data_IF_819339612494
#
_entry.id   IF_819339612494
#
_cell.length_a   1.000
_cell.length_b   1.000
_cell.length_c   1.000
_cell.angle_alpha   90.00
_cell.angle_beta   90.00
_cell.angle_gamma   90.00
#
_symmetry.space_group_name_H-M   'P 1'
#
loop_
_entity.id
_entity.type
_entity.pdbx_description
1 polymer ?
#
# COMPACT_ATOMS: atom_id res chain seq x y z
N UNK A 1 -16.11 2.89 -18.21
CA UNK A 1 -15.91 2.30 -17.46
C UNK A 1 -16.45 2.48 -16.32
N UNK A 2 -16.60 0.60 -15.61
CA UNK A 2 -16.97 0.55 -14.38
C UNK A 2 -15.51 0.20 -13.41
N UNK A 3 -15.86 0.64 -12.02
CA UNK A 3 -15.04 0.16 -11.22
C UNK A 3 -15.40 0.65 -9.98
N UNK A 4 -15.32 -0.60 -9.02
CA UNK A 4 -15.50 -0.81 -7.63
C UNK A 4 -14.55 -1.54 -7.27
N UNK A 5 -14.41 -1.16 -5.62
CA UNK A 5 -14.06 -1.89 -4.76
C UNK A 5 -14.48 -2.72 -3.28
N UNK A 6 -13.84 -3.48 -2.87
CA UNK A 6 -14.00 -4.08 -1.48
C UNK A 6 -13.17 -4.50 -1.01
N UNK A 7 -13.29 -4.48 0.95
CA UNK A 7 -12.92 -4.64 1.52
C UNK A 7 -12.91 -6.41 2.70
N UNK A 8 -12.37 -6.68 2.55
CA UNK A 8 -12.60 -8.28 3.42
C UNK A 8 -11.82 -8.62 4.48
N UNK A 9 -11.62 -8.51 5.74
CA UNK A 9 -11.23 -9.31 6.72
C UNK A 9 -11.26 -10.73 6.83
N UNK A 10 -10.04 -11.20 7.49
CA UNK A 10 -10.41 -12.77 8.26
C UNK A 10 -9.51 -13.12 9.54
N UNK A 11 -9.61 -14.37 9.58
CA UNK A 11 -9.03 -14.54 11.04
C UNK A 11 -7.37 -15.06 10.32
N UNK A 12 -7.31 -15.74 9.59
CA UNK A 12 -6.08 -16.37 9.03
C UNK A 12 -6.01 -16.57 7.54
N UNK A 13 -4.81 -15.74 6.75
CA UNK A 13 -4.87 -15.39 5.30
C UNK A 13 -5.08 -16.78 4.90
N UNK A 14 -6.00 -16.89 3.61
CA UNK A 14 -6.23 -17.63 3.04
C UNK A 14 -6.83 -17.53 1.29
N UNK A 15 -7.03 -18.03 0.32
CA UNK A 15 -7.11 -17.91 -1.02
C UNK A 15 -8.42 -17.52 -0.87
N UNK A 16 -8.87 -18.05 -0.13
CA UNK A 16 -10.66 -17.94 0.00
C UNK A 16 -10.97 -16.34 0.00
N UNK A 17 -10.38 -15.58 1.21
CA UNK A 17 -11.02 -14.54 1.60
C UNK A 17 -10.52 -13.23 -0.23
N UNK A 18 -9.46 -13.93 -1.10
CA UNK A 18 -8.90 -13.17 -1.69
C UNK A 18 -9.85 -13.12 -3.05
N UNK A 19 -10.53 -14.43 -3.38
CA UNK A 19 -11.72 -14.80 -4.29
C UNK A 19 -12.83 -14.05 -3.83
N UNK A 20 -13.27 -14.03 -2.45
CA UNK A 20 -14.41 -13.34 -1.43
C UNK A 20 -13.88 -12.12 -2.32
N UNK A 21 -13.48 -11.19 -1.70
CA UNK A 21 -12.66 -9.58 -2.03
C UNK A 21 -13.29 -9.14 -3.62
N UNK A 22 -12.80 -10.10 -4.34
CA UNK A 22 -12.74 -9.89 -5.89
C UNK A 22 -14.06 -9.70 -6.26
N UNK A 23 -15.19 -11.29 -5.89
CA UNK A 23 -16.71 -11.09 -6.21
C UNK A 23 -17.29 -10.25 -5.35
N UNK A 24 -17.40 -9.51 -4.60
CA UNK A 24 -17.84 -8.71 -3.95
C UNK A 24 -17.55 -7.26 -4.30
N UNK A 25 -16.60 -6.37 -4.89
CA UNK A 25 -15.95 -6.12 -6.00
C UNK A 25 -16.59 -6.15 -6.89
N UNK A 26 -16.56 -7.16 -8.12
CA UNK A 26 -17.42 -7.44 -9.30
C UNK A 26 -19.02 -7.12 -8.99
N UNK A 27 -19.35 -7.60 -8.07
CA UNK A 27 -20.94 -7.27 -7.76
C UNK A 27 -21.00 -5.80 -7.51
N UNK A 28 -20.61 -5.64 -6.96
CA UNK A 28 -20.46 -3.84 -6.75
C UNK A 28 -19.94 -2.75 -7.65
N UNK A 29 -19.66 -3.52 -8.69
CA UNK A 29 -19.09 -3.34 -10.19
C UNK A 29 -20.33 -3.32 -11.13
N UNK A 30 -21.39 -4.19 -10.65
CA UNK A 30 -22.28 -4.84 -11.72
C UNK A 30 -21.66 -5.54 -13.12
N UNK A 31 -20.58 -6.57 -12.47
CA UNK A 31 -19.56 -7.12 -14.08
C UNK A 31 -19.79 -8.50 -13.80
N UNK A 32 -19.51 -9.31 -14.62
CA UNK A 32 -19.23 -10.33 -14.28
C UNK A 32 -17.70 -10.79 -14.44
N UNK A 33 -16.66 -10.28 -15.02
CA UNK A 33 -14.98 -10.11 -15.08
C UNK A 33 -14.79 -8.91 -14.97
N UNK A 34 -14.00 -8.97 -14.68
CA UNK A 34 -12.86 -7.39 -14.90
C UNK A 34 -11.84 -7.34 -15.93
N UNK A 35 -11.51 -6.40 -16.34
CA UNK A 35 -10.03 -6.19 -17.71
C UNK A 35 -8.93 -5.81 -16.33
N UNK A 36 -9.04 -5.88 -15.31
CA UNK A 36 -7.59 -5.83 -14.25
C UNK A 36 -8.32 -5.31 -12.99
N UNK A 37 -7.36 -5.87 -11.82
CA UNK A 37 -7.46 -5.97 -10.70
C UNK A 37 -6.50 -5.59 -10.00
N UNK A 38 -6.41 -4.27 -8.86
CA UNK A 38 -5.51 -4.13 -8.10
C UNK A 38 -5.99 -4.98 -7.13
N UNK A 39 -5.18 -5.99 -6.34
CA UNK A 39 -5.20 -6.48 -5.29
C UNK A 39 -4.14 -6.08 -3.98
N UNK A 40 -4.70 -5.95 -2.87
CA UNK A 40 -3.89 -5.61 -1.96
C UNK A 40 -4.31 -6.70 -0.71
N UNK A 41 -3.28 -7.25 0.09
CA UNK A 41 -3.12 -8.32 0.89
C UNK A 41 -2.85 -7.99 2.03
N UNK A 42 -2.82 -8.50 3.34
CA UNK A 42 -2.33 -7.79 4.66
C UNK A 42 -0.99 -8.73 4.59
N UNK A 43 -0.16 -8.08 5.59
CA UNK A 43 1.15 -8.59 5.73
C UNK A 43 1.47 -10.41 5.99
N UNK A 44 0.45 -10.86 6.60
CA UNK A 44 0.41 -12.20 6.52
C UNK A 44 0.57 -13.41 5.57
N UNK A 45 0.19 -12.62 4.43
CA UNK A 45 -0.07 -13.35 2.96
C UNK A 45 1.84 -13.22 2.36
N UNK A 46 2.67 -12.80 2.87
CA UNK A 46 4.22 -12.74 2.13
C UNK A 46 4.42 -13.94 1.96
N UNK A 47 3.98 -14.86 3.12
CA UNK A 47 4.79 -17.06 2.58
C UNK A 47 3.64 -17.43 1.52
N UNK A 48 1.90 -16.98 1.09
CA UNK A 48 1.25 -17.20 0.96
C UNK A 48 0.74 -16.75 -0.23
N UNK A 49 0.88 -15.74 -0.72
CA UNK A 49 0.83 -14.31 -2.00
C UNK A 49 -0.01 -15.07 -2.95
N UNK A 50 1.04 -16.00 -3.66
CA UNK A 50 0.89 -16.95 -5.17
C UNK A 50 -0.57 -17.56 -4.67
N UNK A 51 -1.11 -18.32 -4.09
CA UNK A 51 -2.57 -19.19 -4.00
C UNK A 51 -3.17 -18.14 -3.61
N UNK A 52 -2.97 -16.87 -3.44
CA UNK A 52 -4.12 -16.14 -2.99
C UNK A 52 -4.57 -15.25 -4.35
N UNK A 53 -3.38 -14.96 -5.13
CA UNK A 53 -3.53 -14.10 -6.67
C UNK A 53 -4.18 -15.34 -7.50
N UNK A 54 -3.70 -16.58 -7.32
CA UNK A 54 -4.48 -17.66 -8.05
C UNK A 54 -5.92 -17.69 -7.99
N UNK A 55 -6.29 -17.65 -6.92
CA UNK A 55 -7.46 -17.49 -6.35
C UNK A 55 -8.37 -16.35 -6.91
N UNK A 56 -8.07 -14.90 -6.72
CA UNK A 56 -8.04 -13.74 -6.95
C UNK A 56 -8.33 -13.54 -8.52
N UNK A 57 -7.49 -14.21 -9.53
CA UNK A 57 -7.40 -14.17 -10.89
C UNK A 57 -8.36 -15.23 -11.48
N UNK A 58 -8.42 -16.65 -10.87
CA UNK A 58 -9.66 -16.62 -11.02
C UNK A 58 -11.40 -16.17 -11.06
N UNK A 59 -11.53 -15.54 -9.65
CA UNK A 59 -13.02 -15.24 -8.98
C UNK A 59 -12.73 -13.66 -10.16
N UNK A 60 -11.72 -13.13 -10.81
CA UNK A 60 -11.78 -11.98 -11.87
C UNK A 60 -12.10 -12.43 -12.87
N UNK A 61 -11.52 -13.65 -13.27
CA UNK A 61 -11.99 -14.10 -15.11
C UNK A 61 -10.85 -13.52 -15.76
N UNK A 62 -9.18 -12.75 -15.01
CA UNK A 62 -8.45 -12.10 -15.77
C UNK A 62 -7.16 -12.98 -15.22
N UNK A 63 -5.93 -12.45 -15.81
CA UNK A 63 -4.64 -12.65 -15.56
C UNK A 63 -4.13 -11.31 -14.77
N UNK A 64 -5.07 -10.15 -15.26
CA UNK A 64 -4.32 -8.87 -15.04
C UNK A 64 -4.32 -8.40 -13.56
N UNK A 65 -3.95 -9.22 -12.21
CA UNK A 65 -4.52 -9.08 -11.09
C UNK A 65 -3.04 -8.12 -10.16
N UNK A 66 -2.60 -7.44 -10.27
CA UNK A 66 -1.56 -6.60 -10.06
C UNK A 66 -1.56 -5.61 -8.12
N UNK A 67 -0.64 -5.82 -7.52
CA UNK A 67 -0.90 -5.04 -6.32
C UNK A 67 0.67 -5.43 -4.98
N UNK A 68 0.01 -5.82 -3.81
CA UNK A 68 1.42 -6.03 -3.18
C UNK A 68 0.69 -6.75 -1.71
N UNK A 69 1.56 -6.60 -0.81
CA UNK A 69 1.49 -7.25 0.93
C UNK A 69 1.29 -5.71 1.34
N UNK A 70 0.78 -5.42 1.89
CA UNK A 70 0.73 -3.74 3.08
C UNK A 70 0.65 -4.11 4.59
N UNK A 71 0.71 -3.40 5.27
CA UNK A 71 1.06 -3.60 6.71
C UNK A 71 -0.74 -2.83 7.23
N UNK A 72 -1.31 -2.36 6.38
CA UNK A 72 -2.84 -1.54 6.76
C UNK A 72 -3.31 -1.70 5.59
N UNK A 73 -4.74 -2.47 5.23
CA UNK A 73 -5.17 -2.03 3.93
C UNK A 73 -6.71 -1.12 4.44
N UNK A 74 -6.95 -0.47 3.30
CA UNK A 74 -8.32 0.31 3.37
C UNK A 74 -8.65 0.47 2.10
N UNK A 75 -10.42 0.96 2.27
CA UNK A 75 -10.95 1.31 1.03
C UNK A 75 -12.10 2.31 1.43
N UNK A 76 -13.26 3.02 1.05
CA UNK A 76 -13.97 3.59 1.42
C UNK A 76 -15.02 3.05 2.36
N UNK A 77 -15.03 1.71 2.13
CA UNK A 77 -16.02 1.12 3.46
C UNK A 77 -15.28 1.44 4.98
N UNK A 78 -13.83 0.98 4.67
CA UNK A 78 -13.17 1.21 6.26
C UNK A 78 -11.30 0.57 6.05
N UNK A 79 -11.33 0.15 7.17
CA UNK A 79 -9.26 -0.38 7.09
C UNK A 79 -9.38 -1.56 8.26
N UNK A 80 -8.40 -2.43 7.51
CA UNK A 80 -8.14 -2.94 8.91
C UNK A 80 -6.78 -3.30 8.87
N UNK A 81 -6.68 -3.50 10.18
CA UNK A 81 -4.71 -3.54 10.95
C UNK A 81 -4.83 -4.64 11.52
N UNK A 82 -3.76 -5.03 11.59
CA UNK A 82 -3.19 -6.54 12.47
C UNK A 82 -4.19 -7.83 12.45
N UNK A 83 -4.35 -7.58 11.17
CA UNK A 83 -5.63 -8.67 10.95
C UNK A 83 -5.30 -8.83 9.53
N UNK A 84 -5.87 -10.58 8.80
CA UNK A 84 -5.62 -10.84 7.58
C UNK A 84 -6.75 -10.43 7.08
N UNK A 85 -6.79 -10.09 5.86
CA UNK A 85 -6.96 -9.41 5.22
C UNK A 85 -6.93 -9.05 3.53
N UNK A 86 -7.92 -8.22 2.95
CA UNK A 86 -7.57 -8.10 1.27
C UNK A 86 -8.95 -6.92 1.24
N UNK A 87 -7.89 -6.86 0.34
CA UNK A 87 -8.89 -5.15 -0.56
C UNK A 87 -8.66 -5.42 -2.26
N UNK A 88 -9.71 -5.65 -2.64
CA UNK A 88 -9.62 -5.60 -3.98
C UNK A 88 -10.19 -4.07 -4.53
N UNK A 89 -9.86 -3.35 -5.78
CA UNK A 89 -10.20 -2.79 -6.98
C UNK A 89 -9.94 -3.20 -8.40
N UNK A 90 -11.54 -3.74 -8.82
CA UNK A 90 -12.15 -4.15 -9.93
C UNK A 90 -12.13 -2.89 -11.15
N UNK A 91 -11.42 -3.84 -12.11
CA UNK A 91 -11.65 -2.11 -13.23
C UNK A 91 -12.10 -3.24 -14.01
N UNK A 92 -13.31 -2.77 -15.17
CA UNK A 92 -13.99 -3.26 -16.06
C UNK A 92 -14.80 -2.27 -17.02
N UNK A 93 -14.45 -3.10 -18.70
CA UNK A 93 -15.27 -2.21 -19.86
C UNK A 93 -14.09 -0.62 -19.59
N UNK A 94 -12.76 -0.88 -19.60
CA UNK A 94 -11.86 -0.43 -19.80
C UNK A 94 -11.53 0.38 -21.29
N UNK A 95 -11.72 1.46 -21.78
CA UNK A 95 -11.30 2.06 -22.98
C UNK A 95 -9.91 1.62 -23.37
N UNK A 96 -9.97 1.03 -24.72
CA UNK A 96 -8.86 0.29 -25.08
C UNK A 96 -7.34 1.46 -24.62
N UNK A 97 -6.43 1.02 -24.76
CA UNK A 97 -4.81 1.43 -24.01
C UNK A 97 -4.90 2.35 -24.96
N UNK A 98 -4.87 4.01 -24.65
CA UNK A 98 -4.21 4.66 -25.64
C UNK A 98 -3.09 4.80 -25.77
N UNK A 99 -2.38 4.22 -26.50
CA UNK A 99 -0.98 3.86 -26.87
C UNK A 99 -0.14 5.35 -26.43
N UNK A 100 0.53 4.70 -25.35
CA UNK A 100 1.90 5.75 -24.63
C UNK A 100 1.24 6.94 -24.00
N UNK A 101 0.51 7.22 -23.65
CA UNK A 101 0.40 8.71 -23.11
C UNK A 101 0.98 8.50 -21.69
N UNK A 102 1.91 9.61 -21.44
CA UNK A 102 2.93 9.78 -20.56
C UNK A 102 1.82 9.98 -19.10
N UNK A 103 0.86 10.36 -19.12
CA UNK A 103 0.10 10.71 -18.44
C UNK A 103 -0.85 10.02 -17.69
N UNK A 104 -0.69 8.63 -17.90
CA UNK A 104 -1.44 7.30 -17.30
C UNK A 104 -0.73 7.21 -16.19
N UNK A 105 -1.41 6.85 -14.96
CA UNK A 105 -0.94 6.54 -13.78
C UNK A 105 -0.28 5.59 -13.57
N UNK A 106 0.75 5.75 -13.09
CA UNK A 106 2.05 4.40 -12.58
C UNK A 106 2.11 4.15 -11.22
N UNK A 107 1.77 2.74 -10.93
CA UNK A 107 1.59 2.02 -9.52
C UNK A 107 2.57 1.33 -9.91
N UNK A 108 3.81 1.37 -8.49
CA UNK A 108 5.07 1.22 -8.69
C UNK A 108 4.41 0.22 -6.83
N UNK A 109 5.09 -0.75 -6.55
CA UNK A 109 4.88 -1.45 -5.80
C UNK A 109 6.98 -2.53 -5.17
N UNK A 110 7.53 -2.46 -4.30
CA UNK A 110 8.50 -3.03 -4.02
C UNK A 110 8.68 -3.47 -2.67
N UNK A 111 9.23 -4.64 -2.57
CA UNK A 111 9.59 -5.38 -1.30
C UNK A 111 11.52 -5.46 -1.14
N UNK A 112 11.68 -3.72 -1.24
CA UNK A 112 12.91 -3.08 -0.76
C UNK A 112 13.16 -2.47 0.02
N UNK A 113 13.72 -2.13 0.50
CA UNK A 113 14.37 -0.88 1.54
C UNK A 113 14.74 0.72 0.65
N UNK A 114 15.07 0.31 -0.13
CA UNK A 114 15.62 1.37 -1.38
C UNK A 114 14.98 1.34 -2.63
N UNK A 115 14.32 2.44 -2.87
CA UNK A 115 13.83 3.23 -4.31
C UNK A 115 14.64 2.35 -5.18
N UNK A 116 14.16 1.07 -6.14
CA UNK A 116 15.30 1.70 -7.53
C UNK A 116 15.26 2.53 -8.12
N UNK A 117 16.85 2.44 -8.61
CA UNK A 117 17.63 3.42 -9.29
C UNK A 117 16.73 3.74 -10.52
N UNK A 118 16.42 2.76 -11.17
CA UNK A 118 15.25 3.53 -12.19
C UNK A 118 14.09 4.26 -12.17
N UNK A 119 13.55 3.97 -10.70
CA UNK A 119 12.67 4.70 -10.43
C UNK A 119 12.77 6.14 -9.91
N UNK A 120 13.56 6.74 -10.07
CA UNK A 120 13.87 8.47 -9.13
C UNK A 120 13.73 8.69 -11.00
N UNK A 121 13.67 8.46 -12.26
CA UNK A 121 13.88 9.02 -13.04
C UNK A 121 11.89 9.23 -12.90
N UNK A 122 11.23 9.61 -13.99
CA UNK A 122 9.93 10.31 -14.60
C UNK A 122 9.69 8.95 -15.31
N UNK A 123 8.50 8.29 -15.74
CA UNK A 123 7.08 9.06 -14.60
C UNK A 123 6.71 9.32 -13.28
N UNK A 124 6.30 10.22 -12.87
CA UNK A 124 5.61 10.52 -11.51
C UNK A 124 5.05 9.13 -10.70
N UNK A 125 5.35 8.37 -9.53
CA UNK A 125 4.70 7.38 -9.25
C UNK A 125 3.71 7.54 -8.24
N UNK A 126 3.27 6.46 -7.85
CA UNK A 126 2.51 6.07 -6.40
C UNK A 126 2.68 4.73 -6.31
N UNK A 127 2.40 4.69 -4.79
CA UNK A 127 2.78 3.45 -4.63
C UNK A 127 3.35 2.87 -3.20
N UNK A 128 3.73 1.42 -2.95
CA UNK A 128 4.36 0.82 -1.89
C UNK A 128 5.69 0.58 -1.88
N UNK A 129 6.56 1.10 -1.22
CA UNK A 129 7.86 0.84 -0.75
C UNK A 129 8.09 0.20 0.66
N UNK A 130 8.50 -1.27 0.37
CA UNK A 130 8.31 -1.72 2.07
C UNK A 130 9.06 -3.22 2.18
N UNK A 131 10.30 -3.27 2.50
CA UNK A 131 11.55 -3.79 2.39
C UNK A 131 11.22 -5.56 3.46
N UNK A 132 9.61 -5.70 3.59
CA UNK A 132 8.86 -6.88 4.45
C UNK A 132 7.26 -7.59 3.49
N UNK A 133 6.96 -6.17 2.63
CA UNK A 133 6.13 -6.73 1.14
C UNK A 133 6.65 -7.76 0.07
N UNK A 134 5.69 -8.33 -0.54
CA UNK A 134 6.07 -8.59 -1.85
C UNK A 134 4.95 -7.95 -2.95
N UNK A 135 5.46 -7.84 -3.91
CA UNK A 135 4.64 -7.72 -4.99
C UNK A 135 4.51 -8.10 -6.29
N UNK A 136 3.18 -8.08 -7.03
CA UNK A 136 2.92 -8.73 -7.96
C UNK A 136 2.44 -8.07 -9.42
N UNK A 137 2.61 -8.48 -10.37
CA UNK A 137 2.04 -8.47 -11.30
C UNK A 137 1.58 -9.75 -12.62
N UNK A 138 0.69 -9.08 -13.16
CA UNK A 138 -0.24 -10.13 -14.03
C UNK A 138 -0.20 -11.47 -13.23
N UNK A 139 -0.84 -11.23 -12.05
CA UNK A 139 -0.96 -13.02 -11.56
C UNK A 139 -0.11 -13.47 -11.12
N UNK A 140 1.39 -12.90 -10.85
CA UNK A 140 2.67 -13.52 -11.11
C UNK A 140 3.35 -12.42 -9.51
N UNK A 141 3.76 -13.43 -9.24
CA UNK A 141 5.23 -12.56 -7.99
C UNK A 141 6.24 -12.08 -8.75
N UNK A 142 6.36 -10.92 -8.48
CA UNK A 142 7.73 -10.00 -9.38
C UNK A 142 8.67 -10.07 -8.28
N UNK A 143 9.75 -10.31 -9.24
CA UNK A 143 10.79 -10.20 -8.44
C UNK A 143 11.42 -9.06 -8.16
N UNK A 144 12.74 -8.31 -7.87
CA UNK A 144 13.72 -7.38 -8.02
C UNK A 144 13.69 -6.27 -9.66
N UNK A 145 12.98 -5.32 -9.58
CA UNK A 145 12.76 -4.20 -8.46
C UNK A 145 11.70 -4.31 -7.76
N UNK A 146 10.56 -5.02 -8.59
CA UNK A 146 9.13 -5.54 -7.72
C UNK A 146 8.46 -4.77 -9.58
N UNK A 147 6.53 -5.26 -9.09
CA UNK A 147 5.88 -4.36 -9.60
C UNK A 147 5.33 -2.92 -10.42
N UNK A 148 5.51 -2.73 -11.50
CA UNK A 148 4.75 -1.66 -12.15
C UNK A 148 3.63 -1.83 -12.79
N UNK A 149 2.59 -1.02 -12.57
CA UNK A 149 1.40 -1.24 -13.49
C UNK A 149 0.93 -0.24 -14.14
N UNK A 150 0.44 0.38 -15.13
CA UNK A 150 -0.01 1.29 -15.64
C UNK A 150 -1.63 1.38 -15.93
N UNK A 151 -2.41 2.40 -15.42
CA UNK A 151 -3.98 2.19 -15.58
C UNK A 151 -4.59 2.93 -16.49
N UNK A 152 -4.84 2.41 -17.73
CA UNK A 152 -4.91 2.72 -19.01
C UNK A 152 -6.38 3.84 -19.31
N UNK A 153 -6.29 4.76 -19.84
CA UNK A 153 -7.62 5.18 -19.58
C UNK A 153 -8.17 5.67 -18.39
N UNK A 154 -6.93 6.06 -17.62
CA UNK A 154 -7.36 6.81 -16.14
C UNK A 154 -6.64 7.93 -16.36
N UNK A 155 -6.81 9.19 -15.09
CA UNK A 155 -6.25 10.52 -14.90
C UNK A 155 -5.85 10.23 -13.68
N UNK A 156 -4.45 10.40 -13.22
CA UNK A 156 -3.77 10.34 -11.84
C UNK A 156 -3.54 11.61 -11.36
N UNK A 157 -3.86 12.17 -10.31
CA UNK A 157 -3.46 13.77 -9.83
C UNK A 157 -3.04 12.85 -8.00
N UNK A 158 -1.61 13.36 -8.24
CA UNK A 158 -1.02 12.81 -7.02
C UNK A 158 -0.75 14.27 -6.23
N UNK A 159 -0.72 14.08 -4.96
CA UNK A 159 -0.67 14.72 -3.91
C UNK A 159 -0.03 14.65 -2.88
N UNK A 160 1.02 15.07 -1.89
CA UNK A 160 1.43 14.39 -1.44
C UNK A 160 1.36 15.22 0.11
N UNK A 161 0.98 14.46 1.18
CA UNK A 161 0.21 14.83 2.35
C UNK A 161 1.95 14.18 3.11
N UNK A 162 2.66 14.83 4.01
CA UNK A 162 4.00 13.90 5.08
C UNK A 162 2.98 13.35 6.21
N UNK A 163 1.65 13.92 6.36
CA UNK A 163 0.90 13.58 7.95
C UNK A 163 1.54 14.65 8.90
N UNK A 164 3.01 15.19 9.02
CA UNK A 164 3.79 15.57 9.40
C UNK A 164 3.72 16.93 9.91
N UNK A 165 3.77 17.11 11.04
CA UNK A 165 4.35 18.89 11.04
C UNK A 165 5.64 19.17 11.95
N UNK A 166 6.16 19.94 11.27
CA UNK A 166 7.44 20.45 12.24
C UNK A 166 7.27 21.11 13.55
N UNK A 167 7.45 20.70 14.95
CA UNK A 167 7.14 20.98 15.68
C UNK A 167 8.24 22.21 16.41
N UNK A 168 9.68 22.33 16.01
CA UNK A 168 10.49 22.74 16.05
C UNK A 168 11.84 22.70 15.07
N UNK A 169 12.87 23.34 15.54
CA UNK A 169 14.18 23.32 14.59
C UNK A 169 14.50 22.04 14.30
N UNK A 170 15.59 21.71 13.69
CA UNK A 170 16.67 20.54 13.82
C UNK A 170 16.67 20.63 15.04
N UNK A 171 17.41 19.38 15.61
CA UNK A 171 18.51 19.22 17.14
C UNK A 171 19.19 17.95 16.25
N UNK A 172 20.18 18.22 17.17
CA UNK A 172 21.74 17.79 16.88
C UNK A 172 21.52 16.04 17.60
N UNK A 173 21.38 14.84 17.63
CA UNK A 173 21.45 13.77 17.93
C UNK A 173 22.59 13.83 18.65
N UNK A 174 22.39 13.90 20.05
CA UNK A 174 23.83 14.09 21.08
C UNK A 174 24.20 12.73 21.99
N UNK A 175 23.08 11.41 21.67
CA UNK A 175 23.52 10.21 22.15
C UNK A 175 22.03 8.79 21.70
N UNK A 176 22.82 8.15 21.73
CA UNK A 176 21.57 7.00 21.18
C UNK A 176 22.31 5.48 21.82
N UNK A 177 21.33 4.83 22.10
CA UNK A 177 21.66 3.41 22.66
C UNK A 177 21.14 2.58 21.74
N UNK A 178 21.77 1.46 20.38
CA UNK A 178 21.09 1.08 19.69
C UNK A 178 20.32 1.98 18.85
N UNK A 179 18.82 1.55 18.72
CA UNK A 179 17.97 2.33 18.08
C UNK A 179 16.86 3.42 18.84
N UNK A 180 17.26 3.25 20.28
CA UNK A 180 16.96 4.15 21.29
C UNK A 180 17.44 6.00 20.73
N UNK A 181 16.89 6.67 20.65
CA UNK A 181 16.88 8.03 21.02
C UNK A 181 17.28 8.56 22.22
N UNK A 182 18.51 8.65 22.82
CA UNK A 182 18.68 9.03 24.29
C UNK A 182 18.84 10.30 24.89
N UNK A 183 19.29 11.29 23.57
CA UNK A 183 19.59 12.73 23.66
C UNK A 183 19.25 13.73 22.72
N UNK A 184 19.18 14.91 22.31
CA UNK A 184 18.76 15.78 21.75
C UNK A 184 19.12 17.08 22.04
N UNK A 185 20.52 17.85 21.10
CA UNK A 185 20.89 19.13 21.82
C UNK A 185 21.44 19.19 23.28
N UNK A 186 22.00 17.50 23.97
CA UNK A 186 22.50 17.16 25.33
C UNK A 186 21.41 17.11 26.24
N UNK A 187 20.24 17.41 25.74
CA UNK A 187 18.79 17.13 26.87
C UNK A 187 18.54 15.59 26.67
N UNK A 188 17.54 15.04 27.52
CA UNK A 188 16.91 13.63 27.10
C UNK A 188 15.89 14.22 26.46
N UNK A 189 15.82 13.08 25.23
CA UNK A 189 15.02 12.74 24.01
C UNK A 189 13.66 13.34 24.62
N UNK A 190 13.07 12.78 25.69
CA UNK A 190 11.89 12.81 26.02
C UNK A 190 11.07 14.35 26.37
N UNK A 191 12.97 15.12 27.27
CA UNK A 191 12.43 16.24 27.25
C UNK A 191 12.20 17.52 26.56
N UNK A 192 13.21 17.43 25.09
CA UNK A 192 13.55 17.86 24.22
C UNK A 192 11.95 17.82 23.41
N UNK A 193 11.50 16.50 23.36
CA UNK A 193 10.05 16.30 22.64
C UNK A 193 8.89 17.01 23.31
N UNK A 194 8.71 17.31 24.75
CA UNK A 194 7.59 17.89 25.39
C UNK A 194 7.93 19.01 25.51
N UNK A 195 9.05 19.83 25.55
CA UNK A 195 9.00 21.26 25.04
C UNK A 195 8.71 21.89 23.83
N UNK A 196 8.72 21.34 22.76
CA UNK A 196 7.81 21.00 21.22
C UNK A 196 6.81 20.67 21.23
N UNK A 197 6.11 19.83 22.03
CA UNK A 197 4.48 19.72 21.96
C UNK A 197 3.90 20.74 22.65
N UNK A 198 2.68 20.71 21.56
CA UNK A 198 1.60 21.99 21.89
C UNK A 198 1.18 22.11 23.70
N UNK A 199 0.68 23.04 23.67
CA UNK A 199 -0.27 22.85 25.32
C UNK A 199 -1.09 21.77 25.20
N UNK A 200 -1.33 21.10 26.14
CA UNK A 200 -2.59 20.03 25.78
C UNK A 200 -2.27 18.92 25.41
N UNK A 201 -1.13 18.61 24.90
CA UNK A 201 -0.61 17.39 24.79
C UNK A 201 0.42 16.85 25.49
N UNK A 202 0.78 17.13 26.60
CA UNK A 202 1.95 16.85 27.56
C UNK A 202 1.18 16.31 28.70
N UNK A 203 0.14 15.50 28.72
CA UNK A 203 0.08 14.69 29.13
C UNK A 203 -0.64 13.07 28.51
N UNK A 204 0.64 12.26 28.64
CA UNK A 204 0.73 10.91 28.50
C UNK A 204 2.14 10.38 27.63
N UNK A 205 2.41 9.47 29.59
CA UNK A 205 3.82 8.63 29.22
C UNK A 205 3.62 8.20 27.33
N UNK A 206 4.44 8.32 26.94
CA UNK A 206 4.51 7.64 25.22
C UNK A 206 4.75 5.92 25.92
N UNK A 207 3.15 5.49 25.21
CA UNK A 207 3.04 3.84 24.81
C UNK A 207 4.13 3.41 24.86
N UNK A 208 4.75 2.26 25.56
CA UNK A 208 6.04 1.51 25.18
C UNK A 208 5.04 0.51 24.25
N UNK A 209 5.69 0.02 23.14
CA UNK A 209 5.17 -0.86 22.21
C UNK A 209 5.70 -2.11 23.01
#
# INVERSE_FOLDING_TARGET
MKVASSLVGGRDPSPELAAEVVHNALQAAGVERADSVLLFLSRDYVRHAQPAIIAAARAAGTTQISGCTAYGLLNEQGWLLDQSGAVALVIAQSPAPATGDRREPLLSFSGHHTLPYDWQALPARAGLLDAEAVAWAHGRLAGTPGAEVRLPGMHARLASSPGLRLLGLPLTVTATTGYDLRQLGGLAAVDSLQRCLPAGLHAGAPHRP
#
